data_IF_903243153211
#
_entry.id   IF_903243153211
#
_cell.length_a   1.000
_cell.length_b   1.000
_cell.length_c   1.000
_cell.angle_alpha   90.00
_cell.angle_beta   90.00
_cell.angle_gamma   90.00
#
_symmetry.space_group_name_H-M   'P 1'
#
loop_
_entity.id
_entity.type
_entity.pdbx_description
1 polymer ?
2 branched ?
3 non-polymer ?
4 water ?
#
# COMPACT_ATOMS: atom_id res chain seq x y z
N UNK A 13 -4.52 -7.16 -17.39
CA UNK A 13 -5.08 -6.55 -18.58
C UNK A 13 -4.05 -5.56 -19.27
N UNK A 14 -4.52 -4.59 -20.09
CA UNK A 14 -3.70 -3.71 -20.91
C UNK A 14 -3.16 -2.37 -20.32
N UNK A 15 -3.53 -1.91 -19.09
CA UNK A 15 -2.98 -0.62 -18.59
C UNK A 15 -1.51 -0.75 -18.25
N UNK A 16 -0.74 0.31 -18.48
CA UNK A 16 0.70 0.29 -18.21
C UNK A 16 0.98 0.26 -16.71
N UNK A 17 0.17 1.01 -15.91
CA UNK A 17 0.31 1.09 -14.46
C UNK A 17 -0.99 0.52 -13.86
N UNK A 18 -0.88 -0.47 -12.97
CA UNK A 18 -2.04 -1.04 -12.32
C UNK A 18 -1.83 -0.95 -10.82
N UNK A 19 -2.72 -0.25 -10.13
CA UNK A 19 -2.62 0.01 -8.71
C UNK A 19 -3.84 -0.49 -7.98
N UNK A 20 -3.66 -1.12 -6.82
CA UNK A 20 -4.81 -1.46 -5.98
C UNK A 20 -4.59 -0.83 -4.60
N UNK A 21 -5.66 -0.67 -3.89
CA UNK A 21 -5.62 -0.12 -2.55
C UNK A 21 -6.80 -0.67 -1.79
N UNK A 22 -6.75 -0.49 -0.48
CA UNK A 22 -7.84 -0.88 0.39
C UNK A 22 -8.16 0.32 1.29
N UNK A 23 -9.45 0.63 1.43
CA UNK A 23 -9.88 1.76 2.21
C UNK A 23 -11.20 1.37 2.87
N UNK A 24 -11.35 1.75 4.12
CA UNK A 24 -12.52 1.46 4.93
C UNK A 24 -12.78 2.70 5.77
N UNK A 25 -13.93 3.34 5.57
CA UNK A 25 -14.29 4.55 6.30
C UNK A 25 -14.24 5.78 5.40
N UNK A 26 -15.09 6.76 5.70
CA UNK A 26 -15.23 8.02 4.97
C UNK A 26 -13.88 8.76 4.87
N UNK A 27 -13.11 8.76 5.96
CA UNK A 27 -11.83 9.46 5.97
C UNK A 27 -10.86 8.82 5.00
N UNK A 28 -10.73 7.48 5.04
CA UNK A 28 -9.83 6.78 4.11
C UNK A 28 -10.30 6.85 2.66
N UNK A 29 -11.64 6.91 2.43
CA UNK A 29 -12.16 7.09 1.08
C UNK A 29 -11.88 8.48 0.55
N UNK A 30 -11.95 9.50 1.40
CA UNK A 30 -11.58 10.86 1.01
C UNK A 30 -10.09 10.90 0.59
N UNK A 31 -9.24 10.21 1.36
CA UNK A 31 -7.81 10.18 1.05
C UNK A 31 -7.51 9.33 -0.19
N UNK A 32 -8.26 8.26 -0.40
CA UNK A 32 -8.11 7.40 -1.56
C UNK A 32 -8.34 8.19 -2.86
N UNK A 33 -9.34 9.08 -2.88
CA UNK A 33 -9.56 9.93 -4.06
C UNK A 33 -8.35 10.83 -4.29
N UNK A 34 -7.79 11.38 -3.20
CA UNK A 34 -6.61 12.24 -3.27
C UNK A 34 -5.38 11.47 -3.77
N UNK A 35 -5.23 10.22 -3.34
CA UNK A 35 -4.12 9.38 -3.78
C UNK A 35 -4.22 9.15 -5.29
N UNK A 36 -5.43 8.84 -5.78
CA UNK A 36 -5.65 8.62 -7.20
C UNK A 36 -5.36 9.84 -8.01
N UNK A 37 -5.85 11.01 -7.55
CA UNK A 37 -5.53 12.25 -8.23
C UNK A 37 -4.01 12.52 -8.29
N UNK A 38 -3.29 12.24 -7.21
CA UNK A 38 -1.85 12.48 -7.17
C UNK A 38 -1.11 11.58 -8.16
N UNK A 39 -1.56 10.33 -8.34
CA UNK A 39 -0.94 9.44 -9.33
C UNK A 39 -1.11 10.02 -10.76
N UNK A 40 -2.34 10.42 -11.11
CA UNK A 40 -2.61 10.90 -12.44
C UNK A 40 -1.96 12.25 -12.73
N UNK A 41 -1.74 13.08 -11.70
CA UNK A 41 -1.06 14.37 -11.95
C UNK A 41 0.44 14.18 -12.21
N UNK A 42 0.98 12.96 -12.03
CA UNK A 42 2.41 12.69 -12.18
C UNK A 42 2.76 11.66 -13.24
N UNK A 43 1.83 11.26 -14.09
CA UNK A 43 2.12 10.31 -15.17
C UNK A 43 1.26 10.57 -16.39
N UNK A 44 1.81 10.25 -17.56
CA UNK A 44 1.10 10.25 -18.82
C UNK A 44 0.87 8.81 -19.32
N UNK A 45 1.33 7.79 -18.57
CA UNK A 45 1.12 6.41 -18.94
C UNK A 45 -0.34 6.02 -18.61
N UNK A 46 -0.88 4.97 -19.25
CA UNK A 46 -2.25 4.53 -18.95
C UNK A 46 -2.27 3.93 -17.54
N UNK A 47 -3.36 4.17 -16.77
CA UNK A 47 -3.48 3.72 -15.41
C UNK A 47 -4.82 3.06 -15.20
N UNK A 48 -4.83 1.98 -14.41
CA UNK A 48 -6.05 1.29 -13.99
C UNK A 48 -5.96 1.11 -12.47
N UNK A 49 -7.03 1.52 -11.73
CA UNK A 49 -7.11 1.32 -10.30
C UNK A 49 -8.00 0.14 -10.00
N UNK A 50 -7.61 -0.69 -9.05
CA UNK A 50 -8.38 -1.87 -8.66
C UNK A 50 -8.82 -1.68 -7.21
N UNK A 51 -10.11 -1.92 -6.93
CA UNK A 51 -10.67 -1.70 -5.60
C UNK A 51 -11.17 -2.96 -4.96
N UNK A 52 -10.89 -3.14 -3.65
CA UNK A 52 -11.38 -4.27 -2.87
C UNK A 52 -12.77 -3.80 -2.47
N UNK A 53 -13.73 -4.18 -3.28
CA UNK A 53 -15.13 -3.76 -3.30
C UNK A 53 -15.87 -3.78 -1.96
N UNK A 54 -15.81 -4.89 -1.22
CA UNK A 54 -16.67 -5.07 -0.07
C UNK A 54 -16.49 -4.09 1.08
N UNK A 55 -15.35 -3.37 1.16
CA UNK A 55 -15.12 -2.39 2.23
C UNK A 55 -15.55 -0.97 1.89
N UNK A 56 -15.83 -0.70 0.62
CA UNK A 56 -16.18 0.64 0.18
C UNK A 56 -17.66 1.00 0.40
N UNK A 57 -17.92 2.29 0.59
CA UNK A 57 -19.27 2.83 0.77
C UNK A 57 -19.97 2.91 -0.60
N UNK A 58 -21.31 2.89 -0.63
CA UNK A 58 -22.01 3.02 -1.93
C UNK A 58 -21.70 4.36 -2.60
N UNK A 59 -21.53 5.43 -1.82
CA UNK A 59 -21.24 6.73 -2.38
C UNK A 59 -19.88 6.78 -3.07
N UNK A 60 -18.90 6.09 -2.51
CA UNK A 60 -17.56 6.05 -3.11
C UNK A 60 -17.63 5.33 -4.46
N UNK A 61 -18.27 4.15 -4.48
CA UNK A 61 -18.45 3.33 -5.68
C UNK A 61 -19.24 4.05 -6.75
N UNK A 62 -20.20 4.90 -6.36
CA UNK A 62 -20.94 5.68 -7.31
C UNK A 62 -20.11 6.83 -7.89
N UNK A 63 -19.23 7.42 -7.10
CA UNK A 63 -18.40 8.54 -7.54
C UNK A 63 -17.20 8.13 -8.41
N UNK A 64 -16.72 6.87 -8.29
CA UNK A 64 -15.53 6.44 -9.05
C UNK A 64 -15.69 6.63 -10.60
N UNK A 65 -16.84 6.41 -11.28
CA UNK A 65 -16.89 6.73 -12.72
C UNK A 65 -16.64 8.20 -13.03
N UNK A 66 -17.00 9.10 -12.11
CA UNK A 66 -16.77 10.53 -12.31
C UNK A 66 -15.30 10.84 -12.17
N UNK A 67 -14.61 10.23 -11.17
CA UNK A 67 -13.17 10.39 -11.00
C UNK A 67 -12.46 9.85 -12.25
N UNK A 68 -12.88 8.67 -12.72
CA UNK A 68 -12.30 8.01 -13.88
C UNK A 68 -12.40 8.85 -15.16
N UNK A 69 -13.53 9.50 -15.37
CA UNK A 69 -13.72 10.37 -16.54
C UNK A 69 -12.95 11.69 -16.42
N UNK A 70 -12.81 12.23 -15.20
CA UNK A 70 -12.14 13.50 -14.98
C UNK A 70 -10.65 13.36 -15.11
N UNK A 71 -10.09 12.33 -14.47
CA UNK A 71 -8.66 12.08 -14.42
C UNK A 71 -8.14 11.16 -15.54
N UNK A 72 -9.03 10.49 -16.24
CA UNK A 72 -8.65 9.63 -17.36
C UNK A 72 -7.99 8.34 -16.96
N UNK A 73 -8.65 7.56 -16.12
CA UNK A 73 -8.13 6.25 -15.71
C UNK A 73 -9.20 5.19 -15.87
N UNK A 74 -8.81 3.93 -15.93
CA UNK A 74 -9.77 2.82 -15.98
C UNK A 74 -9.86 2.27 -14.53
N UNK A 75 -10.87 1.42 -14.25
CA UNK A 75 -10.99 0.85 -12.93
C UNK A 75 -11.76 -0.47 -12.92
N UNK A 76 -11.59 -1.27 -11.86
CA UNK A 76 -12.32 -2.52 -11.74
C UNK A 76 -12.51 -2.86 -10.25
N UNK A 77 -13.72 -3.32 -9.88
CA UNK A 77 -14.03 -3.71 -8.52
C UNK A 77 -13.77 -5.21 -8.39
N UNK A 78 -13.03 -5.64 -7.37
CA UNK A 78 -12.81 -7.07 -7.14
C UNK A 78 -13.49 -7.49 -5.85
N UNK A 79 -14.31 -8.53 -5.91
CA UNK A 79 -15.02 -9.03 -4.73
C UNK A 79 -14.56 -10.48 -4.55
N UNK A 80 -13.62 -10.71 -3.63
CA UNK A 80 -13.11 -12.06 -3.40
C UNK A 80 -13.54 -12.51 -2.00
N UNK A 81 -14.20 -13.66 -1.89
CA UNK A 81 -14.69 -14.14 -0.59
C UNK A 81 -13.60 -14.87 0.17
N UNK A 82 -13.41 -14.57 1.47
CA UNK A 82 -12.40 -15.22 2.31
C UNK A 82 -12.62 -16.75 2.32
N UNK A 83 -11.61 -17.57 1.93
CA UNK A 83 -11.81 -19.03 1.89
C UNK A 83 -12.18 -19.63 3.24
N UNK A 84 -13.14 -20.53 3.26
CA UNK A 84 -13.61 -21.18 4.49
C UNK A 84 -12.52 -21.88 5.32
N UNK A 85 -11.53 -22.51 4.67
CA UNK A 85 -10.48 -23.22 5.39
C UNK A 85 -9.52 -22.28 6.13
N UNK A 86 -9.35 -21.07 5.62
CA UNK A 86 -8.38 -20.10 6.07
C UNK A 86 -8.83 -19.36 7.31
N UNK A 87 -7.99 -19.35 8.36
CA UNK A 87 -8.32 -18.69 9.63
C UNK A 87 -8.83 -17.26 9.45
N UNK A 88 -10.02 -16.96 9.96
CA UNK A 88 -10.59 -15.62 9.83
C UNK A 88 -10.03 -14.61 10.83
N UNK A 89 -10.23 -13.32 10.56
CA UNK A 89 -9.85 -12.23 11.45
C UNK A 89 -11.12 -11.50 11.87
N UNK A 90 -11.46 -11.57 13.16
CA UNK A 90 -12.64 -10.89 13.72
C UNK A 90 -12.51 -9.34 13.67
N UNK A 91 -11.28 -8.81 13.78
CA UNK A 91 -11.05 -7.37 13.77
C UNK A 91 -11.05 -6.89 12.31
N UNK A 92 -11.88 -5.88 11.99
CA UNK A 92 -11.95 -5.37 10.62
C UNK A 92 -10.59 -4.92 10.08
N UNK A 93 -9.78 -4.29 10.92
CA UNK A 93 -8.45 -3.85 10.49
C UNK A 93 -7.57 -5.02 10.05
N UNK A 94 -7.62 -6.12 10.78
CA UNK A 94 -6.83 -7.30 10.46
C UNK A 94 -7.39 -8.02 9.24
N UNK A 95 -8.72 -7.99 9.03
CA UNK A 95 -9.32 -8.59 7.85
C UNK A 95 -8.87 -7.82 6.60
N UNK A 96 -8.83 -6.50 6.68
CA UNK A 96 -8.38 -5.64 5.59
C UNK A 96 -6.88 -5.90 5.31
N UNK A 97 -6.06 -6.06 6.35
CA UNK A 97 -4.64 -6.39 6.17
C UNK A 97 -4.50 -7.77 5.49
N UNK A 98 -5.39 -8.70 5.79
CA UNK A 98 -5.39 -10.00 5.11
C UNK A 98 -5.64 -9.84 3.61
N UNK A 99 -6.55 -8.93 3.23
CA UNK A 99 -6.85 -8.68 1.82
C UNK A 99 -5.69 -8.03 1.07
N UNK A 100 -4.77 -7.41 1.77
CA UNK A 100 -3.61 -6.79 1.13
C UNK A 100 -2.59 -7.84 0.72
N UNK A 101 -2.39 -8.86 1.56
CA UNK A 101 -1.25 -9.78 1.37
C UNK A 101 -1.59 -11.26 1.07
N UNK A 102 -2.78 -11.74 1.45
CA UNK A 102 -3.07 -13.15 1.30
C UNK A 102 -3.60 -13.63 -0.05
N UNK A 103 -4.13 -12.71 -0.88
CA UNK A 103 -4.83 -13.11 -2.09
C UNK A 103 -4.30 -12.44 -3.35
N UNK A 104 -3.01 -12.13 -3.42
CA UNK A 104 -2.45 -11.45 -4.57
C UNK A 104 -2.58 -12.21 -5.88
N UNK A 105 -2.56 -13.54 -5.82
CA UNK A 105 -2.68 -14.39 -7.00
C UNK A 105 -4.12 -14.63 -7.43
N UNK A 106 -5.12 -14.33 -6.59
CA UNK A 106 -6.51 -14.61 -6.91
C UNK A 106 -7.38 -13.36 -7.09
N UNK A 107 -6.94 -12.18 -6.63
CA UNK A 107 -7.73 -10.96 -6.80
C UNK A 107 -7.72 -10.47 -8.25
N UNK A 108 -6.60 -10.66 -8.95
CA UNK A 108 -6.39 -10.11 -10.28
C UNK A 108 -6.46 -11.18 -11.39
N UNK A 109 -6.87 -10.80 -12.62
CA UNK A 109 -6.94 -11.79 -13.69
C UNK A 109 -5.55 -12.33 -14.03
N UNK A 110 -5.49 -13.57 -14.54
CA UNK A 110 -4.21 -14.21 -14.91
C UNK A 110 -3.47 -13.38 -15.98
N UNK A 111 -4.20 -12.57 -16.78
CA UNK A 111 -3.58 -11.75 -17.82
C UNK A 111 -2.80 -10.57 -17.25
N UNK A 112 -3.10 -10.13 -16.02
CA UNK A 112 -2.37 -9.00 -15.41
C UNK A 112 -1.01 -9.48 -14.89
N UNK A 113 0.08 -8.90 -15.39
CA UNK A 113 1.44 -9.30 -15.03
C UNK A 113 2.04 -8.58 -13.82
N UNK A 114 1.48 -7.42 -13.44
CA UNK A 114 2.05 -6.63 -12.36
C UNK A 114 1.03 -5.70 -11.76
N UNK A 115 1.06 -5.56 -10.45
CA UNK A 115 0.18 -4.67 -9.73
C UNK A 115 0.97 -4.06 -8.56
N UNK A 116 0.62 -2.84 -8.20
CA UNK A 116 1.28 -2.11 -7.14
C UNK A 116 0.26 -1.76 -6.09
N UNK A 117 0.54 -2.04 -4.81
CA UNK A 117 -0.33 -1.60 -3.74
C UNK A 117 0.17 -0.19 -3.35
N UNK A 118 -0.73 0.77 -3.28
CA UNK A 118 -0.45 2.14 -2.81
C UNK A 118 -1.45 2.38 -1.72
N UNK A 119 -0.98 2.76 -0.51
CA UNK A 119 -1.91 2.99 0.60
C UNK A 119 -2.84 4.14 0.30
N UNK A 120 -4.09 4.02 0.80
CA UNK A 120 -5.13 5.00 0.53
C UNK A 120 -4.74 6.38 1.03
N UNK A 121 -3.90 6.47 2.06
CA UNK A 121 -3.53 7.76 2.62
C UNK A 121 -2.20 8.29 2.04
N UNK A 122 -1.75 7.78 0.89
CA UNK A 122 -0.50 8.23 0.29
C UNK A 122 -0.66 9.42 -0.61
N UNK A 123 0.46 10.13 -0.84
CA UNK A 123 0.52 11.22 -1.79
C UNK A 123 1.65 10.84 -2.73
N UNK A 124 1.34 10.66 -4.01
CA UNK A 124 2.33 10.28 -5.01
C UNK A 124 2.91 11.51 -5.65
N UNK A 125 4.24 11.55 -5.78
CA UNK A 125 4.97 12.67 -6.39
C UNK A 125 5.91 12.18 -7.50
N UNK A 126 5.61 11.04 -8.12
CA UNK A 126 6.48 10.48 -9.14
C UNK A 126 5.64 9.79 -10.21
N UNK A 127 6.28 9.43 -11.31
CA UNK A 127 5.61 8.65 -12.34
C UNK A 127 5.66 7.22 -11.83
N UNK A 128 4.51 6.64 -11.51
CA UNK A 128 4.45 5.27 -11.00
C UNK A 128 4.95 4.24 -12.01
N UNK A 129 5.07 4.58 -13.31
CA UNK A 129 5.65 3.64 -14.29
C UNK A 129 7.13 3.36 -13.94
N UNK A 130 7.83 4.28 -13.22
CA UNK A 130 9.20 4.03 -12.76
C UNK A 130 9.25 2.81 -11.81
N UNK A 131 8.17 2.54 -11.08
CA UNK A 131 8.15 1.38 -10.17
C UNK A 131 7.82 0.12 -10.98
N UNK A 132 6.97 0.26 -12.03
CA UNK A 132 6.68 -0.84 -12.94
C UNK A 132 7.97 -1.34 -13.58
N UNK A 133 8.85 -0.40 -13.97
CA UNK A 133 10.13 -0.70 -14.61
C UNK A 133 11.28 -1.02 -13.70
N UNK A 134 11.09 -0.93 -12.39
CA UNK A 134 12.18 -1.17 -11.45
C UNK A 134 12.53 -2.63 -11.47
N UNK A 135 13.82 -2.98 -11.63
CA UNK A 135 14.21 -4.40 -11.68
C UNK A 135 14.09 -5.07 -10.33
N UNK A 136 13.45 -6.25 -10.30
CA UNK A 136 13.27 -6.98 -9.05
C UNK A 136 14.22 -8.18 -8.88
N UNK A 137 15.12 -8.42 -9.85
CA UNK A 137 16.09 -9.51 -9.79
C UNK A 137 15.47 -10.88 -9.41
N UNK A 138 14.34 -11.24 -10.00
CA UNK A 138 13.69 -12.51 -9.73
C UNK A 138 12.78 -12.54 -8.50
N UNK A 139 12.71 -11.43 -7.71
CA UNK A 139 11.83 -11.43 -6.53
C UNK A 139 10.39 -11.28 -6.98
N UNK A 140 9.46 -11.98 -6.32
CA UNK A 140 8.03 -11.83 -6.69
C UNK A 140 7.42 -10.50 -6.26
N UNK A 141 8.04 -9.81 -5.29
CA UNK A 141 7.60 -8.51 -4.84
C UNK A 141 8.71 -7.66 -4.24
N UNK A 142 8.48 -6.35 -4.23
CA UNK A 142 9.43 -5.37 -3.76
C UNK A 142 8.75 -4.42 -2.79
N UNK A 143 9.40 -4.14 -1.67
CA UNK A 143 8.92 -3.24 -0.61
C UNK A 143 10.03 -2.31 -0.22
N UNK A 144 9.70 -1.09 0.23
CA UNK A 144 10.72 -0.18 0.72
C UNK A 144 11.02 -0.59 2.19
N UNK A 145 12.24 -0.31 2.64
CA UNK A 145 12.54 -0.55 4.05
C UNK A 145 11.94 0.57 4.93
N UNK A 146 11.80 0.29 6.23
CA UNK A 146 11.47 1.31 7.22
C UNK A 146 12.69 2.22 7.31
N UNK A 147 12.49 3.56 7.33
CA UNK A 147 13.58 4.54 7.42
C UNK A 147 14.34 4.36 8.73
N UNK A 148 15.67 4.61 8.69
CA UNK A 148 16.48 4.72 9.90
C UNK A 148 16.89 6.23 10.04
N UNK A 149 16.63 7.12 9.04
CA UNK A 149 17.13 8.49 9.02
C UNK A 149 16.66 9.41 10.15
N UNK A 150 15.43 9.25 10.72
CA UNK A 150 15.00 10.12 11.83
C UNK A 150 15.57 9.49 13.09
N UNK A 151 16.78 9.94 13.47
CA UNK A 151 17.53 9.36 14.58
C UNK A 151 16.83 9.45 15.93
N UNK A 152 16.07 10.54 16.21
CA UNK A 152 15.40 10.70 17.51
C UNK A 152 14.28 9.66 17.76
N UNK A 153 13.90 8.90 16.75
CA UNK A 153 12.86 7.89 16.88
C UNK A 153 13.41 6.46 17.08
N UNK A 154 14.73 6.30 17.28
CA UNK A 154 15.38 4.99 17.43
C UNK A 154 14.79 4.08 18.50
N UNK A 155 14.38 4.67 19.63
CA UNK A 155 13.73 3.94 20.72
C UNK A 155 12.44 3.26 20.31
N UNK A 156 11.77 3.77 19.27
CA UNK A 156 10.51 3.21 18.77
C UNK A 156 10.69 2.20 17.62
N UNK A 157 11.92 2.01 17.11
CA UNK A 157 12.15 1.05 16.03
C UNK A 157 12.25 -0.34 16.66
N UNK A 158 11.10 -0.95 16.96
CA UNK A 158 11.03 -2.27 17.62
C UNK A 158 11.78 -3.38 16.87
N UNK A 159 11.91 -3.24 15.55
CA UNK A 159 12.57 -4.21 14.68
C UNK A 159 14.11 -4.17 14.79
N UNK A 160 14.68 -3.14 15.43
CA UNK A 160 16.13 -3.04 15.61
C UNK A 160 16.65 -3.78 16.87
N UNK A 161 15.75 -4.27 17.73
CA UNK A 161 16.11 -5.04 18.93
C UNK A 161 15.17 -6.29 19.03
N UNK A 162 15.37 -7.12 20.05
CA UNK A 162 14.52 -8.26 20.34
C UNK A 162 14.34 -9.28 19.25
N UNK A 163 13.11 -9.79 19.12
CA UNK A 163 12.72 -10.82 18.16
C UNK A 163 13.17 -10.52 16.72
N UNK A 164 12.76 -9.37 16.19
CA UNK A 164 13.05 -9.01 14.83
C UNK A 164 14.52 -8.85 14.54
N UNK A 165 15.31 -8.25 15.44
CA UNK A 165 16.76 -8.10 15.18
C UNK A 165 17.45 -9.44 15.05
N UNK A 166 17.05 -10.41 15.89
CA UNK A 166 17.65 -11.73 15.83
C UNK A 166 17.16 -12.48 14.58
N UNK A 167 15.86 -12.38 14.28
CA UNK A 167 15.27 -13.08 13.15
C UNK A 167 15.78 -12.61 11.78
N UNK A 168 15.89 -11.31 11.61
CA UNK A 168 16.25 -10.71 10.33
C UNK A 168 17.68 -10.90 9.90
N UNK A 169 18.62 -11.07 10.84
CA UNK A 169 20.03 -11.28 10.53
C UNK A 169 20.61 -10.18 9.62
N UNK A 170 20.20 -8.94 9.86
CA UNK A 170 20.70 -7.81 9.10
C UNK A 170 19.85 -7.43 7.90
N UNK A 171 18.90 -8.29 7.51
CA UNK A 171 17.93 -7.99 6.42
C UNK A 171 17.07 -6.80 6.84
N UNK A 172 16.55 -6.02 5.89
CA UNK A 172 15.69 -4.89 6.27
C UNK A 172 14.33 -5.37 6.76
N UNK A 173 13.73 -4.56 7.61
CA UNK A 173 12.35 -4.72 8.06
C UNK A 173 11.61 -3.73 7.17
N UNK A 174 10.82 -4.26 6.26
CA UNK A 174 10.11 -3.49 5.23
C UNK A 174 8.75 -2.96 5.67
N UNK A 175 8.37 -1.81 5.14
CA UNK A 175 7.05 -1.23 5.44
C UNK A 175 6.08 -1.72 4.36
N UNK A 176 4.82 -1.99 4.73
CA UNK A 176 3.83 -2.51 3.80
C UNK A 176 2.91 -1.45 3.20
N UNK A 177 3.27 -0.15 3.31
CA UNK A 177 2.41 0.89 2.76
C UNK A 177 2.42 0.96 1.24
N UNK A 178 3.50 0.46 0.61
CA UNK A 178 3.66 0.46 -0.84
C UNK A 178 4.45 -0.78 -1.23
N UNK A 179 4.01 -1.46 -2.29
CA UNK A 179 4.75 -2.61 -2.77
C UNK A 179 4.38 -2.95 -4.19
N UNK A 180 5.38 -3.44 -4.96
CA UNK A 180 5.15 -3.84 -6.32
C UNK A 180 5.18 -5.35 -6.35
N UNK A 181 4.19 -5.95 -7.00
CA UNK A 181 4.08 -7.39 -7.10
C UNK A 181 4.19 -7.81 -8.57
N UNK A 182 5.24 -8.57 -8.92
CA UNK A 182 5.38 -9.13 -10.25
C UNK A 182 4.51 -10.37 -10.17
N UNK A 183 3.26 -10.26 -10.62
CA UNK A 183 2.28 -11.34 -10.57
C UNK A 183 2.71 -12.57 -11.34
N UNK A 184 3.50 -12.40 -12.42
CA UNK A 184 3.99 -13.54 -13.19
C UNK A 184 4.92 -14.40 -12.32
N UNK A 185 5.90 -13.78 -11.63
CA UNK A 185 6.87 -14.44 -10.76
C UNK A 185 6.20 -14.94 -9.46
N UNK A 186 5.27 -14.15 -8.93
CA UNK A 186 4.50 -14.49 -7.73
C UNK A 186 3.76 -15.85 -7.99
N UNK A 187 3.15 -15.95 -9.17
CA UNK A 187 2.43 -17.14 -9.60
C UNK A 187 3.40 -18.30 -9.79
N UNK A 188 4.53 -18.02 -10.46
CA UNK A 188 5.58 -18.98 -10.78
C UNK A 188 6.08 -19.68 -9.51
N UNK A 189 6.22 -18.93 -8.43
CA UNK A 189 6.74 -19.39 -7.16
C UNK A 189 5.69 -19.96 -6.22
N UNK A 190 4.40 -19.97 -6.59
CA UNK A 190 3.32 -20.37 -5.66
C UNK A 190 3.33 -19.50 -4.39
N UNK A 191 3.78 -18.23 -4.50
CA UNK A 191 3.89 -17.36 -3.34
C UNK A 191 2.59 -17.19 -2.59
N UNK A 192 1.48 -17.14 -3.29
CA UNK A 192 0.17 -17.00 -2.67
C UNK A 192 -0.21 -18.20 -1.84
N UNK A 193 -0.08 -19.42 -2.39
CA UNK A 193 -0.39 -20.63 -1.64
C UNK A 193 0.50 -20.76 -0.39
N UNK A 194 1.78 -20.42 -0.55
CA UNK A 194 2.78 -20.45 0.51
C UNK A 194 2.52 -19.41 1.61
N UNK A 195 2.14 -18.18 1.22
CA UNK A 195 1.83 -17.14 2.19
C UNK A 195 0.54 -17.53 2.97
N UNK A 196 -0.51 -18.03 2.28
CA UNK A 196 -1.75 -18.42 2.98
C UNK A 196 -1.51 -19.57 3.96
N UNK A 197 -0.66 -20.54 3.58
CA UNK A 197 -0.39 -21.70 4.47
C UNK A 197 0.44 -21.27 5.68
N UNK A 198 1.41 -20.37 5.50
CA UNK A 198 2.20 -19.85 6.64
C UNK A 198 1.34 -19.01 7.54
N UNK A 199 0.48 -18.17 6.96
CA UNK A 199 -0.42 -17.33 7.75
C UNK A 199 -1.36 -18.24 8.56
N UNK A 200 -1.88 -19.31 7.95
CA UNK A 200 -2.82 -20.17 8.63
C UNK A 200 -2.18 -20.84 9.84
N UNK A 201 -0.94 -21.32 9.68
CA UNK A 201 -0.23 -21.98 10.78
C UNK A 201 0.18 -20.97 11.85
N UNK A 202 0.75 -19.82 11.47
CA UNK A 202 1.20 -18.80 12.42
C UNK A 202 0.06 -18.18 13.20
N UNK A 203 -1.06 -17.87 12.55
CA UNK A 203 -2.19 -17.21 13.20
C UNK A 203 -2.91 -18.07 14.24
N UNK A 204 -2.51 -19.35 14.42
CA UNK A 204 -3.11 -20.16 15.52
C UNK A 204 -2.72 -19.54 16.89
N UNK A 205 -1.57 -18.83 16.95
CA UNK A 205 -1.10 -18.09 18.11
C UNK A 205 -1.64 -16.68 17.91
N UNK A 206 -2.53 -16.22 18.80
CA UNK A 206 -3.09 -14.85 18.62
C UNK A 206 -2.09 -13.70 18.84
N UNK A 207 -0.92 -13.99 19.40
CA UNK A 207 0.13 -12.97 19.61
C UNK A 207 1.00 -12.78 18.34
N UNK A 208 0.99 -13.77 17.41
CA UNK A 208 1.78 -13.73 16.19
C UNK A 208 1.22 -12.73 15.16
N UNK A 209 2.08 -12.26 14.25
CA UNK A 209 1.71 -11.33 13.17
C UNK A 209 0.95 -10.09 13.67
N UNK A 210 1.48 -9.38 14.69
CA UNK A 210 0.82 -8.17 15.21
C UNK A 210 0.46 -7.15 14.10
N UNK A 211 1.38 -6.95 13.17
CA UNK A 211 1.18 -6.05 12.03
C UNK A 211 1.06 -7.02 10.84
N UNK A 212 -0.08 -7.71 10.72
CA UNK A 212 -0.31 -8.79 9.74
C UNK A 212 0.25 -8.56 8.32
N UNK A 213 -0.12 -7.44 7.70
CA UNK A 213 0.28 -7.13 6.33
C UNK A 213 1.79 -6.94 6.14
N UNK A 214 2.47 -6.52 7.19
CA UNK A 214 3.87 -6.18 7.18
C UNK A 214 4.73 -7.32 7.72
N UNK A 215 4.28 -7.96 8.81
CA UNK A 215 5.05 -9.02 9.42
C UNK A 215 5.12 -10.26 8.54
N UNK A 216 4.04 -10.61 7.83
CA UNK A 216 4.05 -11.83 7.00
C UNK A 216 5.15 -11.81 5.91
N UNK A 217 5.21 -10.79 5.02
CA UNK A 217 6.29 -10.79 4.02
C UNK A 217 7.69 -10.68 4.64
N UNK A 218 7.84 -9.89 5.72
CA UNK A 218 9.12 -9.76 6.42
C UNK A 218 9.57 -11.09 7.03
N UNK A 219 8.61 -11.87 7.53
CA UNK A 219 8.87 -13.20 8.10
C UNK A 219 9.31 -14.17 7.01
N UNK A 220 8.67 -14.09 5.84
CA UNK A 220 8.93 -15.06 4.77
C UNK A 220 10.06 -14.65 3.83
N UNK A 221 10.77 -13.54 4.08
CA UNK A 221 11.74 -13.04 3.11
C UNK A 221 12.99 -13.92 2.87
N UNK A 222 13.23 -14.97 3.67
CA UNK A 222 14.32 -15.91 3.40
C UNK A 222 13.90 -16.98 2.37
N UNK A 223 12.57 -17.21 2.19
CA UNK A 223 12.11 -18.21 1.22
C UNK A 223 11.26 -17.61 0.07
N UNK A 224 10.64 -16.42 0.29
CA UNK A 224 9.88 -15.67 -0.71
C UNK A 224 10.61 -14.34 -0.77
N UNK A 225 11.59 -14.21 -1.66
CA UNK A 225 12.43 -13.00 -1.65
C UNK A 225 11.70 -11.69 -1.79
N UNK A 226 12.26 -10.65 -1.20
CA UNK A 226 11.76 -9.29 -1.34
C UNK A 226 12.88 -8.53 -2.00
N UNK A 227 12.56 -7.80 -3.07
CA UNK A 227 13.53 -6.88 -3.65
C UNK A 227 13.36 -5.59 -2.78
N UNK A 228 14.44 -5.14 -2.14
CA UNK A 228 14.36 -3.96 -1.28
C UNK A 228 14.37 -2.74 -2.15
N UNK A 229 13.26 -2.03 -2.20
CA UNK A 229 13.16 -0.87 -3.07
C UNK A 229 14.06 0.26 -2.56
N UNK A 230 14.51 1.15 -3.44
CA UNK A 230 15.17 2.38 -2.97
C UNK A 230 14.36 3.07 -1.86
N UNK A 231 15.04 3.57 -0.83
CA UNK A 231 14.38 4.24 0.29
C UNK A 231 13.45 5.37 -0.13
N UNK A 232 13.84 6.10 -1.19
CA UNK A 232 13.02 7.20 -1.70
C UNK A 232 11.63 6.78 -2.17
N UNK A 233 11.37 5.48 -2.37
CA UNK A 233 10.03 5.04 -2.79
C UNK A 233 8.98 5.24 -1.72
N UNK A 234 9.37 5.34 -0.41
CA UNK A 234 8.36 5.53 0.64
C UNK A 234 8.93 6.39 1.75
N UNK A 235 8.38 7.59 1.91
CA UNK A 235 8.76 8.50 2.99
C UNK A 235 7.61 8.71 3.93
N UNK A 236 7.83 8.48 5.24
CA UNK A 236 6.85 8.74 6.31
C UNK A 236 7.53 9.58 7.35
N UNK A 237 6.91 10.68 7.77
CA UNK A 237 7.48 11.55 8.79
C UNK A 237 7.85 10.84 10.09
N UNK A 238 7.08 9.82 10.51
CA UNK A 238 7.40 9.12 11.76
C UNK A 238 8.85 8.59 11.80
N UNK A 239 9.32 7.99 10.70
CA UNK A 239 10.62 7.36 10.67
C UNK A 239 11.68 8.05 9.80
N UNK A 240 11.22 8.93 8.90
CA UNK A 240 12.10 9.53 7.91
C UNK A 240 12.39 11.01 8.18
N UNK A 241 13.65 11.41 8.02
CA UNK A 241 14.12 12.74 8.27
C UNK A 241 13.51 13.76 7.34
N UNK A 242 13.45 15.02 7.81
CA UNK A 242 12.94 16.10 7.00
C UNK A 242 13.84 16.29 5.75
N UNK A 243 15.17 16.10 5.90
CA UNK A 243 16.14 16.29 4.83
C UNK A 243 15.93 15.32 3.64
N UNK A 244 15.34 14.16 3.90
CA UNK A 244 15.09 13.21 2.81
C UNK A 244 13.74 13.39 2.14
N UNK A 245 12.88 14.34 2.61
CA UNK A 245 11.56 14.56 2.00
C UNK A 245 11.68 15.01 0.54
N UNK A 246 12.67 15.87 0.23
CA UNK A 246 12.84 16.40 -1.12
C UNK A 246 13.11 15.30 -2.15
N UNK A 247 13.60 14.14 -1.74
CA UNK A 247 13.88 13.03 -2.64
C UNK A 247 12.71 12.02 -2.67
N UNK A 248 11.70 12.16 -1.81
CA UNK A 248 10.62 11.20 -1.72
C UNK A 248 9.80 11.14 -2.99
N UNK A 249 9.60 9.91 -3.49
CA UNK A 249 8.76 9.68 -4.64
C UNK A 249 7.28 9.59 -4.21
N UNK A 250 7.02 9.03 -3.04
CA UNK A 250 5.69 8.92 -2.45
C UNK A 250 5.80 9.24 -0.96
N UNK A 251 4.72 9.77 -0.39
CA UNK A 251 4.62 10.11 1.01
C UNK A 251 3.52 9.29 1.63
N UNK A 252 3.79 8.67 2.76
CA UNK A 252 2.81 7.85 3.46
C UNK A 252 2.52 8.48 4.79
N UNK A 253 1.25 8.38 5.21
CA UNK A 253 0.87 8.85 6.53
C UNK A 253 0.86 7.58 7.35
N UNK A 254 1.73 7.51 8.37
CA UNK A 254 1.77 6.33 9.23
C UNK A 254 1.75 6.73 10.70
N UNK A 255 1.23 5.85 11.57
CA UNK A 255 1.14 6.11 13.02
C UNK A 255 2.45 6.62 13.64
N UNK A 256 2.37 7.70 14.41
CA UNK A 256 3.53 8.24 15.11
C UNK A 256 3.31 7.92 16.59
N UNK A 257 4.02 6.89 17.10
CA UNK A 257 3.84 6.50 18.51
C UNK A 257 4.29 7.53 19.52
N UNK A 258 5.13 8.49 19.11
CA UNK A 258 5.62 9.51 20.02
C UNK A 258 4.67 10.72 20.13
N UNK A 259 4.16 11.22 19.00
CA UNK A 259 3.32 12.42 19.01
C UNK A 259 1.84 12.17 19.11
N UNK A 260 1.36 11.11 18.47
CA UNK A 260 -0.06 10.81 18.42
C UNK A 260 -0.88 11.99 17.81
N UNK A 261 -0.32 12.68 16.80
CA UNK A 261 -1.02 13.79 16.12
C UNK A 261 -2.07 13.18 15.17
N UNK A 262 -3.28 13.76 15.08
CA UNK A 262 -4.32 13.16 14.21
C UNK A 262 -3.96 13.12 12.72
N UNK A 263 -4.57 12.16 12.01
CA UNK A 263 -4.38 11.88 10.58
C UNK A 263 -4.59 13.11 9.65
N UNK A 264 -5.74 13.79 9.74
CA UNK A 264 -6.03 14.96 8.90
C UNK A 264 -5.09 16.11 9.22
N UNK A 265 -4.68 16.26 10.50
CA UNK A 265 -3.76 17.35 10.87
C UNK A 265 -2.40 17.10 10.21
N UNK A 266 -1.94 15.83 10.20
CA UNK A 266 -0.67 15.44 9.59
C UNK A 266 -0.74 15.69 8.10
N UNK A 267 -1.82 15.27 7.46
CA UNK A 267 -1.97 15.41 6.02
C UNK A 267 -1.88 16.89 5.57
N UNK A 268 -2.64 17.78 6.21
CA UNK A 268 -2.61 19.20 5.86
C UNK A 268 -1.26 19.83 6.15
N UNK A 269 -0.62 19.41 7.26
CA UNK A 269 0.63 20.03 7.67
C UNK A 269 1.82 19.63 6.85
N UNK A 270 1.97 18.33 6.58
CA UNK A 270 3.16 17.83 5.90
C UNK A 270 3.28 18.15 4.42
N UNK A 271 2.18 18.00 3.71
CA UNK A 271 2.12 18.01 2.26
C UNK A 271 1.36 19.21 1.75
N UNK A 272 2.06 20.19 1.14
CA UNK A 272 1.35 21.38 0.66
C UNK A 272 0.26 21.10 -0.36
N UNK A 273 0.47 20.12 -1.24
CA UNK A 273 -0.49 19.81 -2.28
C UNK A 273 -1.68 18.96 -1.83
N UNK A 274 -1.70 18.46 -0.57
CA UNK A 274 -2.83 17.69 -0.07
C UNK A 274 -4.13 18.50 -0.14
N UNK A 275 -4.12 19.74 0.35
CA UNK A 275 -5.30 20.60 0.33
C UNK A 275 -5.71 20.92 -1.11
N UNK A 276 -4.73 21.10 -2.01
CA UNK A 276 -5.00 21.35 -3.42
C UNK A 276 -5.81 20.19 -4.05
N UNK A 277 -5.39 18.93 -3.79
CA UNK A 277 -6.11 17.78 -4.34
C UNK A 277 -7.46 17.63 -3.68
N UNK A 278 -7.52 17.83 -2.35
CA UNK A 278 -8.77 17.73 -1.58
C UNK A 278 -9.80 18.73 -2.11
N UNK A 279 -9.39 19.97 -2.35
CA UNK A 279 -10.28 21.00 -2.88
C UNK A 279 -10.68 20.73 -4.32
N UNK A 280 -9.78 20.18 -5.14
CA UNK A 280 -9.99 19.84 -6.55
C UNK A 280 -11.04 18.72 -6.67
N UNK A 281 -10.99 17.73 -5.80
CA UNK A 281 -11.95 16.63 -5.80
C UNK A 281 -13.31 17.11 -5.29
N UNK A 282 -13.32 18.02 -4.30
CA UNK A 282 -14.56 18.63 -3.80
C UNK A 282 -15.17 19.50 -4.90
N UNK A 283 -14.35 20.17 -5.72
CA UNK A 283 -14.86 20.98 -6.84
C UNK A 283 -15.48 20.06 -7.90
N UNK A 284 -14.84 18.89 -8.16
CA UNK A 284 -15.37 17.91 -9.11
C UNK A 284 -16.71 17.38 -8.61
N UNK A 285 -16.83 17.13 -7.29
CA UNK A 285 -18.06 16.64 -6.67
C UNK A 285 -19.21 17.64 -6.83
N UNK A 286 -18.93 18.95 -6.64
CA UNK A 286 -19.94 20.01 -6.82
C UNK A 286 -20.35 20.17 -8.28
N UNK A 287 -19.45 19.90 -9.22
CA UNK A 287 -19.68 20.01 -10.66
C UNK A 287 -20.61 18.89 -11.13
N UNK A 288 -20.43 17.68 -10.61
CA UNK A 288 -21.24 16.51 -10.96
C UNK A 288 -22.63 16.63 -10.32
N UNK A 289 -22.68 17.11 -9.06
CA UNK A 289 -23.92 17.29 -8.31
C UNK A 289 -24.89 18.26 -8.99
N UNK A 290 -24.37 19.38 -9.51
CA UNK A 290 -25.19 20.37 -10.19
C UNK A 290 -25.20 20.14 -11.71
#
# INVERSE_FOLDING_TARGET
ETGEATKSVSKTEHAEINIFSVASGHLYERMLNIMMASVMHHTNHTVKFWFIEQFLSPSFKDFIPHMAAEYGFKYEMVTYKWPHWLRQQKEKQREIWGYKILFLDVLFPLSLDKVIFVDADQIVRTDMYDLVEHPLDGAPYGFAPMCDSRVEMEGYRFWKTGYWANYLKGKPYHISALYVVDLQRFRELAAGDRLRQQYHALSADPNSLANLDQDLPNHMQFTIPIATLPQEWLWCETWCSDETLKDARTIDLCNNPMTKEPKLDRARRQVPEWTKYDEEIAELARRVREGTKHHHHHH
#
